data_IF_431367743089
#
_entry.id   IF_431367743089
#
_cell.length_a   1.000
_cell.length_b   1.000
_cell.length_c   1.000
_cell.angle_alpha   90.00
_cell.angle_beta   90.00
_cell.angle_gamma   90.00
#
_symmetry.space_group_name_H-M   'P 1'
#
loop_
_entity.id
_entity.type
_entity.pdbx_description
1 polymer ?
#
# COMPACT_ATOMS: atom_id res chain seq x y z
N UNK A 1 0.20 20.37 -16.09
CA UNK A 1 -0.04 19.00 -17.52
C UNK A 1 0.73 17.50 -16.78
N UNK A 2 1.74 18.08 -15.90
CA UNK A 2 2.37 16.56 -14.56
C UNK A 2 1.23 15.78 -13.91
N UNK A 3 0.36 16.54 -13.16
CA UNK A 3 -0.71 15.76 -11.71
C UNK A 3 -1.55 15.09 -12.78
N UNK A 4 -1.54 15.60 -14.00
CA UNK A 4 -3.01 14.67 -14.88
C UNK A 4 -2.27 13.29 -15.66
N UNK A 5 -0.90 13.48 -15.74
CA UNK A 5 -0.29 12.01 -16.11
C UNK A 5 -0.19 11.17 -14.80
N UNK A 6 0.55 11.41 -13.45
CA UNK A 6 0.24 10.88 -12.40
C UNK A 6 -1.09 10.25 -12.29
N UNK A 7 -1.99 11.37 -12.19
CA UNK A 7 -3.42 10.89 -12.07
C UNK A 7 -3.45 9.82 -13.24
N UNK A 8 -3.35 9.61 -14.14
CA UNK A 8 -3.41 8.89 -15.08
C UNK A 8 -2.81 6.86 -15.08
N UNK A 9 -1.73 7.33 -14.40
CA UNK A 9 -0.87 6.38 -14.04
C UNK A 9 -1.66 5.49 -13.28
N UNK A 10 -1.66 6.20 -11.62
CA UNK A 10 -2.71 5.86 -10.70
C UNK A 10 -4.06 5.29 -10.81
N UNK A 11 -4.88 5.62 -11.89
CA UNK A 11 -5.85 5.17 -12.33
C UNK A 11 -5.36 3.64 -13.17
N UNK A 12 -4.52 4.02 -13.81
CA UNK A 12 -4.58 2.30 -14.52
C UNK A 12 -3.92 0.96 -13.29
N UNK A 13 -2.92 1.76 -12.47
CA UNK A 13 -2.88 0.96 -11.19
C UNK A 13 -4.27 0.49 -10.57
N UNK A 14 -4.73 1.07 -10.54
CA UNK A 14 -5.78 0.81 -9.91
C UNK A 14 -7.09 -0.38 -10.60
N UNK A 15 -7.06 0.32 -11.67
CA UNK A 15 -7.60 -0.43 -12.58
C UNK A 15 -6.68 -2.35 -13.19
N UNK A 16 -5.18 -2.27 -12.64
CA UNK A 16 -4.57 -3.28 -13.02
C UNK A 16 -4.98 -4.12 -11.46
N UNK A 17 -4.76 -3.34 -10.69
CA UNK A 17 -5.35 -4.65 -8.68
C UNK A 17 -6.63 -5.08 -9.22
N UNK A 18 -7.91 -4.01 -9.65
CA UNK A 18 -8.94 -4.77 -9.80
C UNK A 18 -9.38 -5.74 -10.71
N UNK A 19 -8.33 -6.20 -11.76
CA UNK A 19 -8.45 -7.04 -12.44
C UNK A 19 -7.37 -8.63 -11.98
N UNK A 20 -6.28 -8.30 -10.93
CA UNK A 20 -5.80 -9.12 -10.33
C UNK A 20 -6.38 -9.71 -9.28
N UNK A 21 -7.59 -9.03 -8.60
CA UNK A 21 -8.40 -9.38 -7.46
C UNK A 21 -8.78 -10.86 -7.33
N UNK A 22 -9.53 -11.19 -8.07
CA UNK A 22 -10.23 -12.50 -8.54
C UNK A 22 -9.21 -13.48 -8.29
N UNK A 23 -8.20 -13.37 -8.87
CA UNK A 23 -7.27 -14.70 -8.83
C UNK A 23 -6.54 -14.71 -7.34
N UNK A 24 -6.15 -13.70 -6.47
CA UNK A 24 -5.87 -14.03 -5.04
C UNK A 24 -7.17 -14.23 -4.15
N UNK A 25 -8.07 -13.79 -4.46
CA UNK A 25 -9.23 -14.45 -3.67
C UNK A 25 -9.67 -15.55 -3.64
N UNK A 26 -9.33 -16.49 -4.87
CA UNK A 26 -9.53 -17.77 -4.81
C UNK A 26 -8.75 -18.43 -3.77
N UNK A 27 -7.37 -17.54 -3.32
CA UNK A 27 -6.75 -18.26 -2.25
C UNK A 27 -7.53 -18.23 -1.04
N UNK A 28 -7.55 -19.35 -0.35
CA UNK A 28 -8.66 -19.34 1.09
C UNK A 28 -7.74 -18.41 2.15
N UNK A 29 -6.33 -18.34 1.66
CA UNK A 29 -5.81 -17.91 3.27
C UNK A 29 -5.60 -16.51 3.01
N UNK A 30 -5.98 -15.70 1.79
CA UNK A 30 -6.16 -14.36 1.38
C UNK A 30 -7.49 -13.83 1.37
N UNK A 31 -8.19 -14.73 1.33
CA UNK A 31 -9.78 -14.58 1.51
C UNK A 31 -10.19 -14.14 2.89
N UNK A 32 -10.02 -14.97 3.64
CA UNK A 32 -10.11 -15.29 4.87
C UNK A 32 -9.66 -13.68 6.02
N UNK A 33 -9.05 -13.06 5.02
CA UNK A 33 -8.22 -12.07 6.15
C UNK A 33 -9.47 -10.88 6.06
N UNK A 34 -10.00 -10.35 4.82
CA UNK A 34 -10.72 -9.68 4.65
C UNK A 34 -12.52 -9.31 3.97
N UNK A 35 -12.41 -10.73 3.70
CA UNK A 35 -13.86 -11.37 2.93
C UNK A 35 -13.86 -10.65 1.90
N UNK A 36 -12.55 -10.23 1.19
CA UNK A 36 -12.70 -9.42 -0.47
C UNK A 36 -13.04 -8.21 -0.41
N UNK A 37 -12.78 -7.51 0.69
CA UNK A 37 -12.48 -6.03 1.66
C UNK A 37 -11.56 -5.69 1.51
N UNK A 38 -10.85 -4.71 0.24
CA UNK A 38 -9.48 -4.34 -0.02
C UNK A 38 -9.55 -2.75 0.23
N UNK A 39 -8.71 -2.11 0.17
CA UNK A 39 -7.75 -1.18 0.06
C UNK A 39 -6.43 -0.64 -0.35
N UNK A 40 -6.47 0.24 -1.00
CA UNK A 40 -5.14 0.95 -1.71
C UNK A 40 -4.86 2.04 -1.60
N UNK A 41 -3.85 2.84 -1.00
CA UNK A 41 -3.52 4.18 -1.26
C UNK A 41 -2.06 3.98 -2.07
N UNK A 42 -2.02 5.11 -2.32
CA UNK A 42 -1.02 5.72 -3.09
C UNK A 42 -0.14 7.16 -2.35
N UNK A 43 0.90 7.65 -2.52
CA UNK A 43 1.60 9.06 -2.00
C UNK A 43 2.59 9.48 -2.91
N UNK A 44 2.18 10.06 -3.85
CA UNK A 44 3.17 10.84 -4.71
C UNK A 44 4.41 11.78 -4.18
N UNK A 45 5.38 11.89 -4.51
CA UNK A 45 6.62 13.04 -4.59
C UNK A 45 6.07 14.68 -4.22
N UNK A 46 5.26 14.89 -4.70
CA UNK A 46 4.40 15.65 -4.30
C UNK A 46 3.31 16.19 -3.41
N UNK A 47 3.16 15.13 -2.55
CA UNK A 47 2.35 14.78 -1.23
C UNK A 47 1.08 14.43 -1.59
N UNK A 48 0.68 14.46 -2.67
CA UNK A 48 -0.87 13.89 -3.60
C UNK A 48 -1.36 12.57 -3.07
N UNK A 49 -2.45 12.45 -2.61
CA UNK A 49 -3.02 11.20 -1.67
C UNK A 49 -3.88 10.40 -2.98
N UNK A 50 -3.95 9.68 -3.54
CA UNK A 50 -4.57 8.75 -4.11
C UNK A 50 -5.31 7.62 -2.88
N UNK A 51 -6.21 7.48 -3.22
CA UNK A 51 -6.90 5.46 -2.42
C UNK A 51 -8.13 5.40 -3.53
N UNK A 52 -8.31 4.04 -3.35
CA UNK A 52 -8.79 3.27 -3.65
C UNK A 52 -9.83 1.54 -2.84
N UNK A 53 -10.99 1.46 -2.98
CA UNK A 53 -11.63 0.81 -2.03
C UNK A 53 -11.94 -0.07 -3.11
N UNK A 54 -11.84 -1.55 -2.44
CA UNK A 54 -12.90 -2.88 -3.00
C UNK A 54 -13.71 -3.72 -2.45
N UNK A 55 -14.39 -4.17 -2.82
CA UNK A 55 -15.40 -4.39 -1.99
C UNK A 55 -16.61 -3.73 -1.25
N UNK A 56 -17.60 -4.45 -0.50
CA UNK A 56 -19.09 -3.94 -0.68
C UNK A 56 -19.68 -3.71 0.97
N UNK A 57 -18.15 -4.22 1.98
CA UNK A 57 -19.10 -3.61 3.21
C UNK A 57 -17.99 -2.71 3.81
N UNK A 58 -18.63 -1.18 3.77
CA UNK A 58 -18.33 -0.31 4.35
C UNK A 58 -17.28 0.06 5.53
N UNK A 59 -17.74 -0.97 6.10
CA UNK A 59 -17.49 -0.64 7.94
C UNK A 59 -16.18 -1.14 7.64
N UNK A 60 -15.65 -2.14 7.05
CA UNK A 60 -14.20 -2.76 6.64
C UNK A 60 -13.73 -2.05 5.49
N UNK A 61 -14.04 -2.27 4.49
CA UNK A 61 -13.51 -0.96 3.93
C UNK A 61 -13.10 0.16 4.22
N UNK A 62 -13.74 1.32 5.03
CA UNK A 62 -12.99 2.26 5.74
C UNK A 62 -11.99 1.79 6.71
N UNK A 63 -12.04 0.56 7.82
CA UNK A 63 -10.74 0.21 8.04
C UNK A 63 -9.35 -0.39 7.05
N UNK A 64 -9.85 -1.41 6.48
CA UNK A 64 -8.73 -1.30 5.24
C UNK A 64 -8.29 -0.18 5.35
N UNK A 65 -8.99 0.67 4.48
CA UNK A 65 -8.03 1.80 4.46
C UNK A 65 -7.40 2.63 5.10
N UNK A 66 -7.92 2.75 6.84
CA UNK A 66 -6.80 3.10 7.09
C UNK A 66 -5.52 2.57 7.53
N UNK A 67 -5.76 1.07 7.24
CA UNK A 67 -4.64 0.59 7.49
C UNK A 67 -3.55 1.16 6.05
N UNK A 68 -3.49 0.97 5.11
CA UNK A 68 -3.34 0.99 3.75
C UNK A 68 -2.55 2.52 3.78
N UNK A 69 -3.74 3.26 4.25
CA UNK A 69 -3.00 4.99 4.22
C UNK A 69 -2.00 5.24 5.34
N UNK A 70 -2.30 4.22 6.30
CA UNK A 70 -1.07 4.39 7.66
C UNK A 70 0.10 3.62 6.88
N UNK A 71 0.08 2.66 6.46
CA UNK A 71 1.56 1.80 5.57
C UNK A 71 1.87 2.50 4.34
N UNK A 72 0.92 3.23 3.63
CA UNK A 72 1.75 4.15 2.48
C UNK A 72 2.09 5.64 3.25
N UNK A 73 1.82 6.01 3.89
CA UNK A 73 2.42 7.03 5.22
C UNK A 73 3.92 6.83 5.67
N UNK A 74 3.75 5.71 6.45
CA UNK A 74 5.23 4.88 6.97
C UNK A 74 6.06 4.62 5.81
N UNK A 75 5.85 4.53 4.60
CA UNK A 75 6.67 4.29 3.79
C UNK A 75 6.92 5.71 2.84
N UNK A 76 6.06 7.10 2.94
CA UNK A 76 6.73 8.06 2.60
C UNK A 76 7.93 8.67 3.44
N UNK A 77 7.24 8.63 4.90
CA UNK A 77 8.30 8.75 6.12
C UNK A 77 9.57 8.55 5.72
N UNK A 78 9.58 7.48 5.91
CA UNK A 78 11.29 6.34 5.51
C UNK A 78 11.54 6.00 4.87
N UNK A 79 10.50 6.03 3.36
CA UNK A 79 11.21 5.11 2.50
C UNK A 79 11.57 3.62 1.82
N UNK A 80 11.39 3.33 3.58
CA UNK A 80 11.38 1.54 3.77
C UNK A 80 10.31 0.49 3.35
N UNK A 81 10.21 -0.69 3.29
CA UNK A 81 8.91 -1.68 3.34
C UNK A 81 8.89 -1.03 5.15
N UNK A 82 7.15 -1.50 5.09
CA UNK A 82 6.72 -1.48 6.85
C UNK A 82 6.96 -2.26 7.53
N UNK A 83 7.31 -3.78 6.89
CA UNK A 83 7.86 -5.17 7.97
C UNK A 83 9.45 -5.07 7.96
N UNK A 84 9.95 -4.26 6.88
CA UNK A 84 11.98 -3.64 7.06
C UNK A 84 11.64 -2.59 8.30
N UNK A 85 10.97 -1.58 8.44
CA UNK A 85 11.08 -0.42 9.20
C UNK A 85 11.08 -1.22 10.77
N UNK A 86 9.47 -2.18 11.04
CA UNK A 86 9.76 -3.15 12.33
C UNK A 86 10.83 -3.21 12.27
N UNK A 87 11.48 -4.36 11.64
CA UNK A 87 12.94 -5.10 11.94
C UNK A 87 13.96 -3.92 12.50
N UNK A 88 13.69 -2.26 11.60
CA UNK A 88 14.52 -1.36 12.45
C UNK A 88 14.36 -0.89 14.08
N UNK A 89 13.10 -1.15 14.11
CA UNK A 89 13.15 -0.19 15.43
C UNK A 89 13.11 -1.70 16.34
N UNK A 90 12.98 -2.76 16.37
CA UNK A 90 12.77 -3.50 17.25
C UNK A 90 14.46 -3.90 17.46
N UNK A 91 15.45 -4.09 16.25
CA UNK A 91 16.80 -4.18 16.18
C UNK A 91 17.42 -3.23 17.45
N UNK A 92 16.97 -1.71 17.18
CA UNK A 92 17.57 -0.63 17.35
C UNK A 92 18.53 0.31 16.32
N UNK A 93 17.99 0.04 15.37
CA UNK A 93 18.76 0.26 14.20
C UNK A 93 18.27 1.70 13.54
N UNK A 94 16.86 1.82 14.39
CA UNK A 94 16.51 3.26 14.38
C UNK A 94 15.58 3.24 15.75
N UNK A 95 15.43 4.51 16.19
CA UNK A 95 14.83 4.99 17.32
C UNK A 95 13.03 4.78 17.46
N UNK A 96 12.33 4.02 18.53
CA UNK A 96 11.15 4.15 18.60
C UNK A 96 10.71 5.54 18.73
N UNK A 97 9.66 5.84 17.96
CA UNK A 97 9.36 7.03 17.50
C UNK A 97 9.77 8.28 16.51
N UNK A 98 11.04 7.50 16.14
CA UNK A 98 11.32 8.21 15.13
C UNK A 98 10.58 8.68 13.95
N UNK A 99 11.17 9.23 13.17
CA UNK A 99 10.68 9.61 11.50
C UNK A 99 8.81 10.72 11.46
N UNK A 100 8.90 10.64 13.02
CA UNK A 100 7.38 11.34 13.53
C UNK A 100 6.71 9.91 13.50
N UNK A 101 6.58 8.46 13.31
CA UNK A 101 5.72 7.38 13.48
C UNK A 101 5.38 7.24 15.10
N UNK A 102 4.83 7.60 15.70
CA UNK A 102 4.51 7.49 17.54
C UNK A 102 3.35 6.57 17.55
N UNK A 103 3.97 5.72 18.60
CA UNK A 103 2.77 4.93 18.59
C UNK A 103 1.16 5.22 18.67
N UNK A 104 -0.05 4.71 18.13
CA UNK A 104 -0.08 3.32 17.47
C UNK A 104 0.10 3.39 15.87
N UNK A 105 0.50 4.30 15.84
CA UNK A 105 0.81 4.78 14.11
C UNK A 105 1.87 4.06 13.39
N UNK A 106 2.54 3.01 14.30
CA UNK A 106 3.70 2.24 13.82
C UNK A 106 2.78 1.20 13.38
N UNK A 107 2.68 0.36 11.92
CA UNK A 107 2.69 -0.50 11.54
C UNK A 107 3.82 -1.63 11.33
N UNK A 108 3.70 -2.42 11.64
CA UNK A 108 4.96 -3.09 11.72
C UNK A 108 4.87 -4.51 11.11
N UNK A 109 3.48 -4.48 10.09
CA UNK A 109 2.95 -6.02 9.51
C UNK A 109 3.78 -5.58 7.95
N UNK A 110 3.58 -6.64 6.98
CA UNK A 110 4.28 -6.50 5.58
C UNK A 110 2.40 -5.43 4.79
N UNK A 111 3.41 -4.77 3.57
CA UNK A 111 1.64 -4.19 2.57
C UNK A 111 1.95 -3.04 2.62
N UNK A 112 3.00 -2.20 2.94
CA UNK A 112 3.61 -1.20 2.52
C UNK A 112 4.73 -1.35 1.97
N UNK A 113 5.30 -0.35 1.11
CA UNK A 113 6.84 -0.62 -0.19
C UNK A 113 6.31 1.10 -0.94
N UNK A 114 8.19 0.98 -1.13
CA UNK A 114 8.20 2.42 -1.95
C UNK A 114 8.31 1.39 -3.57
N UNK A 115 7.66 2.32 -4.87
CA UNK A 115 7.84 1.89 -6.19
C UNK A 115 8.55 3.00 -6.64
N UNK A 116 9.04 2.58 -8.00
CA UNK A 116 9.88 3.34 -8.58
C UNK A 116 8.89 3.23 -10.58
N UNK A 117 8.41 4.69 -10.93
CA UNK A 117 7.61 4.08 -12.45
C UNK A 117 8.76 4.65 -13.16
N UNK A 118 8.43 3.94 -14.44
CA UNK A 118 9.67 4.01 -15.68
C UNK A 118 10.32 5.07 -15.91
N UNK A 119 9.57 6.71 -15.34
CA UNK A 119 10.15 7.75 -15.50
C UNK A 119 10.52 7.92 -14.69
N UNK A 120 11.40 6.88 -13.79
CA UNK A 120 12.13 7.84 -11.87
C UNK A 120 11.65 7.83 -11.40
N UNK A 121 10.25 8.39 -10.82
CA UNK A 121 9.70 9.06 -10.32
C UNK A 121 9.36 7.81 -9.09
N UNK A 122 8.92 8.20 -7.49
CA UNK A 122 9.69 7.39 -6.28
C UNK A 122 7.65 7.38 -5.70
N UNK A 123 7.39 6.29 -5.74
CA UNK A 123 5.73 6.75 -5.06
C UNK A 123 5.65 5.50 -4.09
N UNK A 124 5.21 5.80 -2.71
CA UNK A 124 4.98 5.14 -1.76
C UNK A 124 3.46 4.52 -1.67
N UNK A 125 3.53 3.17 -1.43
CA UNK A 125 2.22 2.20 -1.73
C UNK A 125 1.87 1.71 -0.41
N UNK A 126 0.75 1.83 0.00
CA UNK A 126 0.17 0.65 0.87
C UNK A 126 -0.98 -0.24 0.14
N UNK A 127 -0.74 -1.35 0.87
CA UNK A 127 -1.97 -2.49 0.35
C UNK A 127 -2.65 -3.29 1.41
N UNK A 128 -4.09 -3.04 2.01
CA UNK A 128 -4.69 -3.70 3.25
C UNK A 128 -5.91 -4.54 2.36
N UNK A 129 -5.64 -5.46 2.67
CA UNK A 129 -6.84 -6.90 2.94
C UNK A 129 -6.44 -8.23 2.29
N UNK A 130 -5.42 -8.12 1.84
CA UNK A 130 -4.50 -9.77 1.95
C UNK A 130 -3.41 -10.35 2.58
N UNK A 131 -2.62 -11.45 2.68
CA UNK A 131 -1.58 -11.56 3.85
C UNK A 131 -0.49 -10.18 3.23
N UNK A 132 0.36 -9.89 3.78
CA UNK A 132 1.74 -9.24 3.31
C UNK A 132 2.16 -9.14 2.20
N UNK A 133 2.34 -10.54 2.13
CA UNK A 133 3.44 -10.68 1.04
C UNK A 133 2.63 -10.62 -0.07
N UNK A 134 1.58 -10.69 -0.26
CA UNK A 134 0.47 -10.97 -1.79
C UNK A 134 -0.31 -9.42 -1.37
N UNK A 135 -0.07 -8.66 -0.61
CA UNK A 135 -0.42 -7.10 -0.88
C UNK A 135 0.64 -6.17 -1.36
N UNK A 136 2.00 -6.91 -1.25
CA UNK A 136 3.66 -6.18 -1.73
C UNK A 136 3.23 -6.79 -2.89
N UNK A 137 2.71 -8.17 -3.59
CA UNK A 137 2.93 -8.69 -4.92
C UNK A 137 2.09 -7.91 -5.66
N UNK A 138 0.88 -7.80 -5.65
CA UNK A 138 0.18 -7.32 -6.42
C UNK A 138 0.56 -5.58 -6.57
N UNK A 139 0.85 -5.09 -6.00
CA UNK A 139 1.26 -3.55 -6.08
C UNK A 139 2.56 -3.31 -7.50
N UNK A 140 3.02 -4.22 -7.46
CA UNK A 140 4.58 -4.80 -8.17
C UNK A 140 3.80 -5.03 -9.61
N UNK A 141 2.56 -5.86 -9.12
CA UNK A 141 2.63 -6.59 -11.07
C UNK A 141 1.06 -5.40 -11.34
N UNK A 142 0.69 -4.83 -11.04
CA UNK A 142 -0.29 -3.97 -11.37
C UNK A 142 -0.15 -2.87 -11.55
N UNK A 143 1.64 -2.09 -11.09
CA UNK A 143 2.40 -1.08 -11.58
C UNK A 143 2.96 -1.77 -12.84
N UNK A 144 3.75 -2.99 -12.69
CA UNK A 144 4.12 -3.38 -14.08
C UNK A 144 3.10 -3.44 -15.39
N UNK A 145 1.54 -3.17 -15.44
CA UNK A 145 1.06 -4.16 -15.68
C UNK A 145 0.17 -2.42 -16.39
N UNK A 146 0.51 -1.34 -15.69
CA UNK A 146 -0.29 0.64 -16.09
C UNK A 146 0.93 1.27 -16.45
N UNK A 147 2.29 0.27 -16.42
CA UNK A 147 3.22 1.10 -17.42
C UNK A 147 3.94 0.29 -18.76
#
# INVERSE_FOLDING_TARGET
MENNEMLKTVNKVFSSIEKLIPSYIEIPEDRNISNGNLAVCIIDENHNVYGKMFGTNNARLRQSYKIAWTKASQVWLTGVKTGEYERMVFTKEVDENANGIEAPDLIGWEGGQPLVLKNGKKISVGFSGFRGTTDLEIMVKALALAE
#
